data_IF_698699313573
#
_entry.id   IF_698699313573
#
_cell.length_a   1.000
_cell.length_b   1.000
_cell.length_c   1.000
_cell.angle_alpha   90.00
_cell.angle_beta   90.00
_cell.angle_gamma   90.00
#
_symmetry.space_group_name_H-M   'P 1'
#
loop_
_entity.id
_entity.type
_entity.pdbx_description
1 polymer ?
#
# COMPACT_ATOMS: atom_id res chain seq x y z
N UNK A 1 -108.91 136.78 48.65
CA UNK A 1 -109.76 135.62 49.09
C UNK A 1 -108.68 135.21 50.33
N UNK A 2 -108.52 135.57 51.74
CA UNK A 2 -108.28 135.14 52.98
C UNK A 2 -108.75 134.19 52.90
N UNK A 3 -108.12 132.65 52.73
CA UNK A 3 -108.42 131.53 53.67
C UNK A 3 -108.82 131.03 55.21
N UNK A 4 -110.50 130.97 55.28
CA UNK A 4 -111.11 131.04 56.25
C UNK A 4 -110.14 129.98 57.43
N UNK A 5 -110.41 130.21 58.85
CA UNK A 5 -109.55 129.21 59.73
C UNK A 5 -110.41 127.91 59.66
N UNK A 6 -111.10 127.50 59.21
CA UNK A 6 -112.17 126.25 58.85
C UNK A 6 -111.35 125.69 57.66
N UNK A 7 -111.35 126.20 56.60
CA UNK A 7 -110.76 125.67 55.33
C UNK A 7 -109.04 125.54 55.81
N UNK A 8 -108.40 125.70 56.34
CA UNK A 8 -107.13 125.55 56.63
C UNK A 8 -106.90 124.26 57.59
N UNK A 9 -107.92 124.70 58.22
CA UNK A 9 -107.87 123.19 59.41
C UNK A 9 -108.60 121.51 58.63
N UNK A 10 -109.67 122.37 57.89
CA UNK A 10 -109.58 121.17 56.72
C UNK A 10 -108.42 120.21 56.21
N UNK A 11 -107.95 121.22 55.44
CA UNK A 11 -106.86 121.12 54.74
C UNK A 11 -105.71 120.17 55.30
N UNK A 12 -105.23 120.69 56.56
CA UNK A 12 -104.13 119.96 57.38
C UNK A 12 -104.75 118.63 58.00
N UNK A 13 -106.16 118.69 58.34
CA UNK A 13 -107.02 116.98 58.32
C UNK A 13 -106.70 116.06 57.45
N UNK A 14 -106.90 116.33 56.23
CA UNK A 14 -106.98 115.88 54.54
C UNK A 14 -105.68 115.21 54.27
N UNK A 15 -104.65 116.39 54.90
CA UNK A 15 -103.10 116.20 54.52
C UNK A 15 -102.25 115.02 55.65
N UNK A 16 -103.09 115.88 56.90
CA UNK A 16 -102.37 114.80 58.08
C UNK A 16 -102.78 113.29 57.72
N UNK A 17 -104.10 113.09 57.33
CA UNK A 17 -104.49 111.68 57.49
C UNK A 17 -104.08 110.75 55.75
N UNK A 18 -103.86 111.50 54.84
CA UNK A 18 -103.63 111.29 53.73
C UNK A 18 -101.88 110.99 53.87
N UNK A 19 -101.17 111.43 54.81
CA UNK A 19 -99.83 111.45 54.91
C UNK A 19 -99.67 110.35 56.04
N UNK A 20 -100.52 110.17 57.01
CA UNK A 20 -100.72 108.92 58.15
C UNK A 20 -100.92 107.63 57.13
N UNK A 21 -101.34 107.52 55.90
CA UNK A 21 -101.55 106.31 55.41
C UNK A 21 -100.02 106.01 54.48
N UNK A 22 -99.59 107.48 54.27
CA UNK A 22 -97.71 107.28 53.61
C UNK A 22 -96.78 106.80 54.37
N UNK A 23 -96.85 107.61 55.96
CA UNK A 23 -96.15 107.49 57.02
C UNK A 23 -95.81 106.48 57.40
N UNK A 24 -94.89 105.34 56.57
CA UNK A 24 -93.56 104.47 57.67
C UNK A 24 -94.03 104.82 58.80
N UNK A 25 -94.57 104.12 59.64
CA UNK A 25 -94.55 104.34 61.13
C UNK A 25 -93.13 103.60 61.81
N UNK A 26 -93.07 104.43 63.16
CA UNK A 26 -91.70 104.19 63.41
C UNK A 26 -91.33 102.59 63.92
N UNK A 27 -92.46 101.58 63.85
CA UNK A 27 -92.38 100.14 63.73
C UNK A 27 -91.78 100.00 62.60
N UNK A 28 -92.85 100.22 61.84
CA UNK A 28 -92.45 99.50 60.38
C UNK A 28 -90.79 99.77 59.55
N UNK A 29 -90.42 100.86 59.83
CA UNK A 29 -89.02 101.57 59.86
C UNK A 29 -88.00 100.47 60.36
N UNK A 30 -88.64 100.25 62.00
CA UNK A 30 -87.73 99.25 62.65
C UNK A 30 -87.40 97.59 62.44
N UNK A 31 -88.33 97.36 62.08
CA UNK A 31 -89.00 96.19 61.31
C UNK A 31 -88.00 95.95 60.21
N UNK A 32 -88.18 97.04 59.13
CA UNK A 32 -87.16 97.10 57.53
C UNK A 32 -85.87 96.81 58.18
N UNK A 33 -85.07 98.04 59.04
CA UNK A 33 -83.85 98.31 59.51
C UNK A 33 -83.54 96.51 60.13
N UNK A 34 -84.10 96.23 60.95
CA UNK A 34 -83.71 94.83 61.74
C UNK A 34 -83.71 93.89 60.17
N UNK A 35 -84.48 93.76 60.01
CA UNK A 35 -84.47 92.70 58.64
C UNK A 35 -83.42 93.00 57.29
N UNK A 36 -83.03 94.35 57.37
CA UNK A 36 -81.91 94.24 56.78
C UNK A 36 -80.51 94.34 57.24
N UNK A 37 -80.57 94.67 59.08
CA UNK A 37 -79.26 94.22 60.10
C UNK A 37 -79.21 92.82 59.66
N UNK A 38 -80.03 92.23 59.96
CA UNK A 38 -80.45 90.82 59.23
C UNK A 38 -79.76 89.52 58.42
N UNK A 39 -80.03 90.89 57.73
CA UNK A 39 -79.90 90.46 56.09
C UNK A 39 -78.10 90.46 55.60
N UNK A 40 -77.85 91.63 56.43
CA UNK A 40 -76.73 91.63 55.88
C UNK A 40 -75.81 91.09 56.90
N UNK A 41 -75.33 90.62 58.22
CA UNK A 41 -75.28 89.89 58.98
C UNK A 41 -75.01 88.06 58.20
N UNK A 42 -76.28 88.01 57.44
CA UNK A 42 -76.38 86.58 57.06
C UNK A 42 -75.55 86.75 55.36
N UNK A 43 -75.22 87.99 54.97
CA UNK A 43 -74.32 88.28 53.89
C UNK A 43 -73.01 87.99 54.12
N UNK A 44 -72.86 88.96 55.57
CA UNK A 44 -71.49 88.94 56.13
C UNK A 44 -71.14 87.60 56.30
N UNK A 45 -71.93 86.62 56.92
CA UNK A 45 -71.90 85.24 57.15
C UNK A 45 -71.31 83.81 55.86
N UNK A 46 -72.22 84.52 54.80
CA UNK A 46 -72.13 83.76 53.79
C UNK A 46 -70.74 84.38 52.73
N UNK A 47 -70.22 85.51 52.78
CA UNK A 47 -69.66 86.32 52.52
C UNK A 47 -67.94 86.06 52.88
N UNK A 48 -68.13 85.40 54.29
CA UNK A 48 -67.06 84.73 55.01
C UNK A 48 -66.87 83.34 54.57
N UNK A 49 -67.86 82.50 54.81
CA UNK A 49 -67.90 81.45 54.07
C UNK A 49 -67.22 80.98 53.00
N UNK A 50 -67.58 81.94 51.93
CA UNK A 50 -67.27 81.58 50.12
C UNK A 50 -65.55 82.09 50.61
N UNK A 51 -65.51 83.06 51.28
CA UNK A 51 -63.90 83.32 51.49
C UNK A 51 -63.03 82.04 52.09
N UNK A 52 -63.63 81.76 53.25
CA UNK A 52 -62.61 80.16 53.55
C UNK A 52 -62.73 78.94 52.46
N UNK A 53 -64.08 79.16 51.87
CA UNK A 53 -64.27 77.76 50.74
C UNK A 53 -63.17 78.00 49.28
N UNK A 54 -62.92 79.77 49.04
CA UNK A 54 -61.86 80.36 48.17
C UNK A 54 -60.62 79.75 48.45
N UNK A 55 -60.16 80.27 50.02
CA UNK A 55 -58.81 79.70 50.35
C UNK A 55 -58.53 78.16 50.38
N UNK A 56 -59.95 77.24 50.45
CA UNK A 56 -59.44 76.12 50.72
C UNK A 56 -59.19 75.97 49.17
N UNK A 57 -60.24 76.09 47.89
CA UNK A 57 -59.99 75.89 46.89
C UNK A 57 -58.29 75.87 45.90
N UNK A 58 -58.24 77.29 46.67
CA UNK A 58 -56.61 78.08 46.46
C UNK A 58 -55.41 76.65 46.88
N UNK A 59 -55.36 76.29 48.00
CA UNK A 59 -54.81 75.40 48.51
C UNK A 59 -54.49 74.24 48.12
N UNK A 60 -56.12 73.44 47.81
CA UNK A 60 -56.42 72.34 47.15
C UNK A 60 -55.90 72.67 45.44
N UNK A 61 -55.59 73.38 45.19
CA UNK A 61 -55.53 73.71 43.28
C UNK A 61 -53.48 74.07 43.66
N UNK A 62 -52.84 74.71 44.64
CA UNK A 62 -51.45 74.28 45.00
C UNK A 62 -50.84 72.99 44.66
N UNK A 63 -51.41 72.33 45.48
CA UNK A 63 -51.44 70.51 46.10
C UNK A 63 -51.29 69.80 44.81
N UNK A 64 -52.52 70.24 43.72
CA UNK A 64 -52.90 69.78 42.49
C UNK A 64 -51.91 70.12 41.49
N UNK A 65 -51.39 71.14 41.11
CA UNK A 65 -49.88 71.85 40.64
C UNK A 65 -49.09 71.20 41.42
N UNK A 66 -48.38 70.79 42.07
CA UNK A 66 -47.42 69.86 42.78
C UNK A 66 -47.20 68.67 42.08
N UNK A 67 -48.80 67.83 42.51
CA UNK A 67 -48.31 66.69 42.42
C UNK A 67 -48.95 66.46 40.74
N UNK A 68 -49.04 67.24 39.67
CA UNK A 68 -48.68 67.47 38.45
C UNK A 68 -46.96 67.86 37.91
N UNK A 69 -46.37 68.27 38.82
CA UNK A 69 -45.12 68.55 38.47
C UNK A 69 -44.39 66.93 38.96
N UNK A 70 -44.99 66.83 40.30
CA UNK A 70 -44.16 65.32 40.35
C UNK A 70 -44.92 64.03 39.14
N UNK A 71 -45.77 64.12 38.70
CA UNK A 71 -46.13 63.00 37.54
C UNK A 71 -45.87 63.37 36.39
N UNK A 72 -45.33 64.98 35.74
CA UNK A 72 -44.60 65.14 34.67
C UNK A 72 -42.89 64.83 35.04
N UNK A 73 -42.66 64.77 36.06
CA UNK A 73 -41.24 64.30 36.59
C UNK A 73 -41.31 63.17 36.34
N UNK A 74 -41.97 61.89 36.89
CA UNK A 74 -41.90 60.71 36.89
C UNK A 74 -42.38 60.11 35.41
N UNK A 75 -43.43 60.58 34.59
CA UNK A 75 -43.62 60.54 33.18
C UNK A 75 -41.97 61.04 32.50
N UNK A 76 -40.97 61.83 32.46
CA UNK A 76 -39.84 62.26 31.88
C UNK A 76 -39.03 61.31 32.06
N UNK A 77 -38.76 61.29 33.28
CA UNK A 77 -38.39 59.71 33.75
C UNK A 77 -38.37 58.05 33.44
N UNK A 78 -39.78 58.00 33.10
CA UNK A 78 -39.93 57.09 32.52
C UNK A 78 -39.89 56.83 31.03
N UNK A 79 -40.11 57.84 30.18
CA UNK A 79 -39.57 57.92 29.00
C UNK A 79 -38.01 58.10 28.47
N UNK A 80 -37.35 58.69 29.55
CA UNK A 80 -35.91 58.40 29.28
C UNK A 80 -35.15 56.97 29.57
N UNK A 81 -36.22 56.43 30.40
CA UNK A 81 -35.83 54.86 31.09
C UNK A 81 -36.29 54.15 29.37
N UNK A 82 -37.03 54.11 28.82
CA UNK A 82 -37.96 53.62 27.44
C UNK A 82 -36.91 53.93 26.66
N UNK A 83 -36.35 55.23 26.15
CA UNK A 83 -35.26 55.16 25.41
C UNK A 83 -33.90 54.63 25.36
N UNK A 84 -33.80 54.52 26.44
CA UNK A 84 -32.40 53.56 26.98
C UNK A 84 -32.44 52.24 26.90
N UNK A 85 -33.97 51.83 26.93
CA UNK A 85 -34.19 50.26 26.33
C UNK A 85 -34.08 49.99 25.02
N UNK A 86 -34.71 50.20 24.48
CA UNK A 86 -35.00 50.95 22.76
C UNK A 86 -33.92 50.80 22.57
N UNK A 87 -32.42 51.59 22.96
CA UNK A 87 -31.29 51.18 22.64
C UNK A 87 -30.60 50.27 23.16
N UNK A 88 -30.82 49.35 24.08
CA UNK A 88 -30.50 48.15 24.51
C UNK A 88 -30.86 46.87 23.26
N UNK A 89 -32.11 47.22 23.40
CA UNK A 89 -32.69 46.18 22.78
C UNK A 89 -32.25 46.08 21.11
N UNK A 90 -31.88 47.30 20.29
CA UNK A 90 -31.32 47.58 18.81
C UNK A 90 -29.50 46.89 18.93
N UNK A 91 -29.12 47.27 20.17
CA UNK A 91 -27.48 46.49 20.68
C UNK A 91 -27.76 45.11 20.59
N UNK A 92 -28.49 44.64 21.40
CA UNK A 92 -29.04 42.70 21.51
C UNK A 92 -29.62 42.72 20.11
N UNK A 93 -30.19 43.00 19.09
CA UNK A 93 -31.02 42.40 17.60
C UNK A 93 -29.26 42.57 16.99
N UNK A 94 -28.63 43.70 16.92
CA UNK A 94 -27.30 43.85 16.03
C UNK A 94 -26.08 42.63 16.69
N UNK A 95 -26.44 42.42 17.44
CA UNK A 95 -25.22 41.31 18.38
C UNK A 95 -26.21 39.63 17.85
N UNK A 96 -27.32 39.67 18.29
CA UNK A 96 -27.48 38.23 17.67
C UNK A 96 -27.50 37.96 15.83
N UNK A 97 -27.71 38.64 15.32
CA UNK A 97 -27.44 38.93 14.06
C UNK A 97 -26.04 38.37 13.96
N UNK A 98 -24.38 39.26 14.68
CA UNK A 98 -23.30 38.56 14.35
C UNK A 98 -23.35 37.77 14.90
N UNK A 99 -23.95 36.95 15.79
CA UNK A 99 -24.10 35.60 16.52
C UNK A 99 -24.42 34.64 15.43
N UNK A 100 -25.40 34.92 14.81
CA UNK A 100 -26.20 34.25 13.77
C UNK A 100 -25.05 33.79 12.39
N UNK A 101 -24.72 34.77 12.59
CA UNK A 101 -23.19 35.23 11.15
C UNK A 101 -22.28 34.22 10.99
N UNK A 102 -21.62 34.22 12.72
CA UNK A 102 -20.70 33.35 13.47
C UNK A 102 -20.81 32.01 13.13
N UNK A 103 -22.05 31.63 13.85
CA UNK A 103 -22.42 30.66 13.77
C UNK A 103 -22.57 30.11 12.57
N UNK A 104 -22.99 30.41 11.15
CA UNK A 104 -23.25 30.03 9.87
C UNK A 104 -21.55 30.00 9.44
N UNK A 105 -20.83 30.57 9.65
CA UNK A 105 -19.41 30.06 9.46
C UNK A 105 -18.60 28.83 10.05
N UNK A 106 -18.92 29.11 11.29
CA UNK A 106 -18.20 27.59 11.99
C UNK A 106 -18.98 26.50 11.63
N UNK A 107 -20.63 26.47 10.67
CA UNK A 107 -21.37 25.30 10.46
C UNK A 107 -20.41 24.96 9.22
N UNK A 108 -20.35 25.74 8.24
CA UNK A 108 -19.80 25.73 7.02
C UNK A 108 -18.37 25.21 7.19
N UNK A 109 -17.41 25.59 8.07
CA UNK A 109 -16.21 25.30 8.02
C UNK A 109 -16.07 23.69 8.71
N UNK A 110 -17.41 23.24 9.49
CA UNK A 110 -17.42 22.02 9.82
C UNK A 110 -17.62 20.99 8.87
N UNK A 111 -18.45 21.28 8.08
CA UNK A 111 -18.87 20.66 6.56
C UNK A 111 -17.24 20.62 6.05
N UNK A 112 -16.90 21.66 5.49
CA UNK A 112 -15.59 21.39 4.84
C UNK A 112 -14.62 20.26 5.89
N UNK A 113 -14.41 20.55 7.34
CA UNK A 113 -13.35 19.38 7.98
C UNK A 113 -14.24 18.26 7.19
N UNK A 114 -15.44 18.17 7.53
CA UNK A 114 -15.99 16.60 7.39
C UNK A 114 -15.34 16.43 6.37
N UNK A 115 -15.80 17.01 4.93
CA UNK A 115 -15.62 16.28 3.70
C UNK A 115 -14.17 15.97 3.58
N UNK A 116 -13.03 17.12 4.38
CA UNK A 116 -11.77 16.79 4.09
C UNK A 116 -11.18 15.27 4.95
N UNK A 117 -11.95 15.16 6.03
CA UNK A 117 -11.87 13.87 7.32
C UNK A 117 -12.31 12.95 5.84
N UNK A 118 -13.54 13.16 5.58
CA UNK A 118 -13.92 11.28 4.67
C UNK A 118 -12.76 11.69 3.69
N UNK A 119 -12.10 12.66 2.77
CA UNK A 119 -11.14 12.37 1.61
C UNK A 119 -9.85 11.52 2.37
N UNK A 120 -9.61 11.84 3.54
CA UNK A 120 -8.35 11.25 4.22
C UNK A 120 -8.77 9.94 4.38
N UNK A 121 -9.88 9.29 4.87
CA UNK A 121 -10.25 7.80 5.18
C UNK A 121 -10.37 7.56 3.90
N UNK A 122 -10.75 8.12 2.83
CA UNK A 122 -10.88 6.89 1.49
C UNK A 122 -9.17 6.55 1.14
N UNK A 123 -8.36 7.92 0.78
CA UNK A 123 -6.87 7.89 1.08
C UNK A 123 -5.91 6.71 1.96
N UNK A 124 -6.99 6.70 2.96
CA UNK A 124 -6.02 5.41 3.99
C UNK A 124 -6.27 4.25 4.05
N UNK A 125 -7.77 3.93 3.36
CA UNK A 125 -8.15 2.85 2.71
C UNK A 125 -7.11 2.03 1.51
N UNK A 126 -7.11 2.98 0.44
CA UNK A 126 -6.44 3.16 -0.77
C UNK A 126 -4.73 2.45 -0.32
N UNK A 127 -4.42 3.43 0.55
CA UNK A 127 -3.26 2.95 1.12
C UNK A 127 -2.82 1.40 1.84
N UNK A 128 -4.16 1.26 2.78
CA UNK A 128 -4.33 0.01 3.25
C UNK A 128 -4.11 -1.28 2.33
N UNK A 129 -4.80 -0.91 1.25
CA UNK A 129 -5.46 -1.54 0.06
C UNK A 129 -3.61 -2.64 -0.59
N UNK A 130 -3.03 -0.96 -1.44
CA UNK A 130 -1.69 -1.31 -1.45
C UNK A 130 -0.71 -1.39 -0.79
N UNK A 131 -0.52 -1.66 0.85
CA UNK A 131 0.18 -2.34 1.63
C UNK A 131 0.00 -3.56 1.52
N UNK A 132 -1.52 -4.24 1.66
CA UNK A 132 -1.73 -5.45 1.82
C UNK A 132 -1.24 -6.43 0.23
N UNK A 133 -1.26 -5.94 -0.85
CA UNK A 133 -0.77 -6.27 -2.34
C UNK A 133 0.90 -6.16 -2.35
N UNK A 134 1.24 -5.12 -1.34
CA UNK A 134 2.69 -5.04 -0.97
C UNK A 134 3.06 -6.45 -0.38
N UNK A 135 2.59 -6.23 0.04
CA UNK A 135 2.85 -7.57 1.84
C UNK A 135 2.84 -8.87 0.89
N UNK A 136 1.65 -9.13 0.10
CA UNK A 136 1.61 -10.68 -0.91
C UNK A 136 3.07 -10.55 -1.94
N UNK A 137 2.91 -9.92 -2.22
CA UNK A 137 4.16 -9.73 -3.39
C UNK A 137 5.24 -10.24 -2.71
N UNK A 138 5.49 -9.59 -1.58
CA UNK A 138 7.07 -9.65 -0.80
C UNK A 138 6.81 -11.25 -0.45
N UNK A 139 6.15 -12.18 0.73
CA UNK A 139 5.69 -13.04 0.20
C UNK A 139 6.24 -13.99 -0.96
N UNK A 140 5.52 -13.98 -2.15
CA UNK A 140 5.81 -14.48 -3.52
C UNK A 140 7.18 -14.43 -3.52
N UNK A 141 8.01 -13.58 -3.68
CA UNK A 141 8.88 -13.20 -4.07
C UNK A 141 10.11 -14.30 -2.32
N UNK A 142 9.65 -14.04 -1.69
CA UNK A 142 10.35 -14.96 -0.40
C UNK A 142 10.20 -16.34 -0.42
N UNK A 143 9.37 -16.84 -1.54
CA UNK A 143 9.38 -18.41 -1.43
C UNK A 143 9.89 -18.39 -2.62
N UNK A 144 9.77 -17.45 -4.03
CA UNK A 144 10.53 -17.99 -4.79
C UNK A 144 12.28 -17.93 -4.69
N UNK A 145 12.66 -17.20 -3.66
CA UNK A 145 14.02 -17.19 -3.10
C UNK A 145 14.36 -18.59 -2.62
N UNK A 146 13.64 -18.89 -1.78
CA UNK A 146 13.77 -19.87 -0.87
C UNK A 146 14.24 -21.09 -1.99
N UNK A 147 12.96 -21.60 -3.09
CA UNK A 147 13.08 -22.37 -4.03
C UNK A 147 14.54 -22.24 -4.56
N UNK A 148 15.03 -20.98 -5.33
CA UNK A 148 15.79 -20.76 -5.54
C UNK A 148 16.81 -20.89 -5.07
N UNK A 149 17.26 -20.60 -3.99
CA UNK A 149 18.06 -21.32 -2.49
C UNK A 149 18.61 -23.00 -2.97
N UNK A 150 16.93 -23.68 -2.77
CA UNK A 150 17.16 -25.18 -2.91
C UNK A 150 17.77 -25.40 -3.82
N UNK A 151 17.36 -25.01 -4.87
CA UNK A 151 18.17 -25.02 -6.19
C UNK A 151 19.08 -25.57 -7.06
N UNK A 152 19.71 -24.15 -6.06
CA UNK A 152 21.00 -23.70 -6.03
C UNK A 152 22.19 -24.93 -5.20
N UNK A 153 21.78 -25.10 -3.63
CA UNK A 153 22.10 -26.06 -2.87
C UNK A 153 22.20 -27.49 -3.61
N UNK A 154 20.90 -28.16 -4.02
CA UNK A 154 21.23 -29.25 -5.39
C UNK A 154 22.03 -29.06 -6.30
N UNK A 155 22.08 -28.49 -6.92
CA UNK A 155 22.83 -27.86 -8.47
C UNK A 155 24.54 -28.02 -7.33
N UNK A 156 24.75 -27.20 -6.16
CA UNK A 156 26.81 -27.40 -5.62
C UNK A 156 26.56 -29.26 -5.43
N UNK A 157 25.54 -29.99 -5.18
CA UNK A 157 25.81 -31.25 -4.41
C UNK A 157 26.18 -31.98 -5.88
N UNK A 158 25.26 -31.84 -7.51
CA UNK A 158 25.86 -32.61 -7.75
C UNK A 158 27.19 -32.21 -8.82
N UNK A 159 27.78 -31.04 -8.57
CA UNK A 159 28.98 -30.39 -9.19
C UNK A 159 29.44 -30.94 -8.44
N UNK A 160 29.96 -31.53 -7.01
CA UNK A 160 30.55 -31.96 -6.46
C UNK A 160 30.75 -33.59 -6.23
N UNK A 161 29.42 -34.14 -6.83
CA UNK A 161 29.52 -35.62 -7.50
C UNK A 161 30.40 -35.91 -8.62
N UNK A 162 29.66 -34.86 -9.68
CA UNK A 162 30.91 -34.59 -11.13
C UNK A 162 32.03 -34.35 -10.59
N UNK A 163 32.86 -33.68 -9.90
CA UNK A 163 33.96 -33.60 -9.58
C UNK A 163 34.98 -34.54 -9.14
N UNK A 164 33.94 -35.64 -7.78
CA UNK A 164 34.07 -37.01 -7.83
C UNK A 164 34.41 -37.72 -8.88
N UNK A 165 33.21 -37.99 -9.73
CA UNK A 165 33.63 -38.80 -10.26
C UNK A 165 34.47 -38.53 -11.65
N UNK A 166 35.18 -37.37 -11.99
CA UNK A 166 35.99 -36.94 -12.86
C UNK A 166 37.36 -37.27 -12.36
N UNK A 167 37.41 -37.42 -11.37
CA UNK A 167 39.06 -37.73 -10.40
C UNK A 167 38.98 -38.83 -10.82
N UNK A 168 37.87 -39.55 -10.19
CA UNK A 168 37.78 -41.30 -9.99
C UNK A 168 38.16 -41.62 -12.03
N UNK A 169 37.52 -40.84 -12.83
CA UNK A 169 38.04 -41.47 -14.35
C UNK A 169 39.40 -41.00 -15.13
N UNK A 170 40.11 -39.91 -13.93
CA UNK A 170 41.01 -39.71 -14.30
C UNK A 170 42.60 -40.89 -13.98
N UNK A 171 42.35 -41.02 -12.73
CA UNK A 171 42.81 -42.04 -12.19
C UNK A 171 42.60 -43.39 -13.09
N UNK A 172 41.66 -43.85 -13.49
CA UNK A 172 41.27 -45.34 -13.93
C UNK A 172 42.08 -45.05 -15.82
N UNK A 173 42.07 -43.58 -15.92
CA UNK A 173 42.54 -43.51 -17.35
C UNK A 173 44.20 -43.34 -17.12
N UNK A 174 44.58 -42.85 -16.31
CA UNK A 174 45.66 -43.23 -15.55
C UNK A 174 46.91 -44.97 -15.83
N UNK A 175 45.63 -45.51 -15.05
CA UNK A 175 45.76 -46.99 -15.14
C UNK A 175 45.80 -47.51 -16.00
N UNK A 176 44.75 -47.23 -16.93
CA UNK A 176 44.90 -48.03 -18.42
C UNK A 176 45.90 -47.43 -19.37
N UNK A 177 46.59 -46.58 -19.09
CA UNK A 177 47.62 -45.73 -19.89
C UNK A 177 49.01 -46.73 -19.61
N UNK A 178 49.78 -46.71 -18.49
CA UNK A 178 50.29 -47.60 -17.58
C UNK A 178 49.56 -48.92 -17.77
N UNK A 179 49.21 -49.54 -18.21
CA UNK A 179 48.92 -50.97 -18.52
C UNK A 179 49.18 -50.80 -19.92
N UNK A 180 48.38 -49.85 -20.92
CA UNK A 180 48.54 -50.21 -22.31
C UNK A 180 50.57 -49.58 -22.76
N UNK A 181 51.08 -49.00 -22.00
CA UNK A 181 53.32 -49.30 -21.84
C UNK A 181 53.08 -50.47 -21.41
N UNK A 182 52.65 -50.91 -20.59
CA UNK A 182 53.54 -52.66 -19.92
C UNK A 182 52.92 -53.63 -21.26
N UNK A 183 52.00 -53.34 -21.78
CA UNK A 183 51.65 -54.19 -22.95
C UNK A 183 52.32 -53.03 -24.55
N UNK A 184 52.57 -52.70 -24.53
CA UNK A 184 53.78 -52.28 -25.73
C UNK A 184 54.72 -52.30 -25.24
N UNK A 185 55.58 -52.17 -24.58
CA UNK A 185 57.03 -53.05 -23.48
C UNK A 185 57.07 -54.55 -23.82
N UNK A 186 55.71 -55.64 -23.29
CA UNK A 186 56.00 -56.81 -23.83
C UNK A 186 55.36 -57.34 -25.10
N UNK A 187 55.24 -56.16 -26.56
CA UNK A 187 55.03 -56.78 -27.94
C UNK A 187 56.08 -56.15 -28.40
N UNK A 188 56.64 -55.03 -27.85
CA UNK A 188 58.56 -55.29 -28.57
C UNK A 188 59.10 -56.32 -27.83
N UNK A 189 59.07 -56.27 -27.23
CA UNK A 189 60.01 -58.15 -26.60
C UNK A 189 59.89 -59.32 -27.11
N UNK A 190 58.43 -59.29 -27.44
CA UNK A 190 57.93 -60.68 -27.89
C UNK A 190 58.69 -60.33 -29.81
N UNK A 191 58.23 -58.75 -30.05
CA UNK A 191 59.06 -58.46 -31.68
C UNK A 191 60.61 -58.90 -31.98
N UNK A 192 60.85 -58.56 -30.63
CA UNK A 192 62.31 -58.79 -30.90
C UNK A 192 63.09 -60.37 -30.59
N UNK A 193 62.20 -61.66 -30.18
CA UNK A 193 61.91 -62.74 -29.79
C UNK A 193 61.80 -63.88 -30.99
N UNK A 194 60.98 -63.15 -31.97
CA UNK A 194 60.45 -63.45 -33.04
C UNK A 194 61.61 -63.74 -33.89
N UNK A 195 62.10 -62.36 -34.45
CA UNK A 195 63.05 -61.76 -35.21
C UNK A 195 64.51 -62.77 -34.95
N UNK A 196 64.69 -63.08 -33.48
CA UNK A 196 65.46 -64.00 -33.20
C UNK A 196 65.61 -65.46 -33.44
N UNK A 197 63.96 -65.57 -33.27
CA UNK A 197 63.52 -67.04 -33.96
C UNK A 197 63.74 -67.10 -35.19
N UNK A 198 63.41 -66.16 -36.16
CA UNK A 198 63.22 -66.08 -37.97
C UNK A 198 64.65 -66.43 -38.06
N UNK A 199 65.49 -65.66 -37.55
CA UNK A 199 67.05 -65.78 -37.85
C UNK A 199 67.55 -67.37 -37.33
N UNK A 200 67.42 -67.92 -36.38
CA UNK A 200 67.40 -68.99 -35.89
C UNK A 200 66.91 -70.23 -37.17
N UNK A 201 65.28 -70.06 -36.94
CA UNK A 201 65.21 -70.75 -38.49
C UNK A 201 65.82 -71.20 -39.63
N UNK A 202 66.49 -70.02 -40.40
CA UNK A 202 67.40 -69.47 -41.38
C UNK A 202 68.28 -70.03 -41.01
N UNK A 203 68.53 -69.71 -39.84
CA UNK A 203 70.94 -70.62 -40.44
C UNK A 203 69.91 -72.46 -40.12
N UNK A 204 69.08 -72.94 -39.01
CA UNK A 204 69.07 -74.23 -39.24
C UNK A 204 68.63 -74.95 -40.71
N UNK A 205 67.93 -73.88 -41.60
CA UNK A 205 67.35 -74.38 -42.81
C UNK A 205 68.74 -74.84 -43.76
N UNK A 206 69.63 -73.76 -43.69
CA UNK A 206 71.00 -73.80 -44.24
C UNK A 206 71.86 -75.05 -43.51
N UNK A 207 72.00 -75.12 -42.51
CA UNK A 207 72.30 -76.52 -41.89
C UNK A 207 71.91 -77.69 -42.34
N UNK A 208 71.02 -77.92 -42.31
CA UNK A 208 69.89 -78.96 -42.97
C UNK A 208 69.95 -79.06 -44.50
N UNK A 209 70.19 -77.91 -45.00
CA UNK A 209 70.62 -77.95 -46.67
C UNK A 209 71.65 -78.70 -46.54
N UNK A 210 72.91 -78.32 -46.24
CA UNK A 210 74.01 -78.53 -46.05
C UNK A 210 74.47 -80.55 -45.60
N UNK A 211 73.39 -80.85 -44.57
CA UNK A 211 73.15 -81.97 -43.85
C UNK A 211 72.58 -82.91 -45.20
N UNK A 212 71.41 -82.44 -46.01
CA UNK A 212 70.71 -83.27 -46.78
C UNK A 212 71.98 -83.57 -48.15
N UNK A 213 72.70 -82.47 -48.72
CA UNK A 213 73.91 -82.62 -49.25
C UNK A 213 74.57 -83.58 -48.69
N UNK A 214 75.42 -84.25 -47.43
CA UNK A 214 76.26 -84.54 -47.47
C UNK A 214 75.73 -85.88 -47.14
N UNK A 215 74.59 -86.43 -46.74
CA UNK A 215 73.50 -87.36 -46.71
C UNK A 215 73.62 -87.84 -47.92
N UNK A 216 72.88 -86.98 -48.97
CA UNK A 216 72.59 -87.45 -50.06
C UNK A 216 73.79 -88.43 -50.76
N UNK A 217 74.91 -87.44 -50.81
CA UNK A 217 75.96 -88.08 -51.58
C UNK A 217 76.74 -88.95 -50.26
N UNK A 218 76.55 -89.22 -49.12
CA UNK A 218 77.22 -90.50 -48.38
C UNK A 218 76.30 -91.76 -48.91
N UNK A 219 75.18 -91.44 -48.76
CA UNK A 219 73.83 -92.65 -49.20
C UNK A 219 73.92 -92.90 -50.73
N UNK A 220 74.06 -92.39 -51.33
CA UNK A 220 74.51 -92.19 -53.03
C UNK A 220 75.67 -92.86 -53.29
N UNK A 221 77.31 -93.29 -52.27
CA UNK A 221 78.20 -93.94 -52.72
C UNK A 221 78.04 -94.84 -51.63
N UNK A 222 77.26 -95.44 -50.70
CA UNK A 222 77.04 -96.29 -50.48
C UNK A 222 75.67 -97.64 -51.43
N UNK A 223 75.64 -97.03 -51.62
CA UNK A 223 74.05 -97.20 -52.65
C UNK A 223 75.17 -97.92 -53.75
N UNK A 224 76.00 -96.92 -54.49
CA UNK A 224 76.91 -96.98 -55.49
C UNK A 224 77.66 -98.53 -54.99
N UNK A 225 78.18 -98.63 -54.12
CA UNK A 225 79.19 -100.11 -53.56
C UNK A 225 78.04 -100.70 -53.23
N UNK A 226 77.02 -100.89 -52.61
CA UNK A 226 76.60 -102.05 -51.94
C UNK A 226 75.46 -102.62 -52.60
N UNK A 227 74.76 -101.67 -53.28
CA UNK A 227 73.19 -101.94 -54.57
C UNK A 227 73.65 -103.09 -55.16
N UNK A 228 74.66 -102.85 -56.02
CA UNK A 228 75.16 -104.29 -57.33
C UNK A 228 75.14 -105.17 -56.53
N UNK A 229 75.90 -105.30 -55.93
CA UNK A 229 75.95 -107.03 -54.93
C UNK A 229 75.07 -107.10 -54.29
N UNK A 230 73.70 -106.77 -53.41
CA UNK A 230 72.60 -106.71 -52.85
C UNK A 230 71.27 -107.05 -53.92
N UNK A 231 71.53 -106.33 -55.28
CA UNK A 231 70.78 -106.83 -56.08
C UNK A 231 71.18 -108.26 -57.06
N UNK A 232 72.34 -109.06 -56.55
CA UNK A 232 72.40 -109.79 -57.40
C UNK A 232 72.31 -111.10 -56.25
N UNK A 233 72.53 -110.94 -55.04
CA UNK A 233 72.31 -111.77 -53.87
C UNK A 233 71.00 -112.10 -53.78
N UNK A 234 69.98 -111.06 -53.55
CA UNK A 234 68.46 -111.31 -53.28
C UNK A 234 67.76 -111.20 -54.52
N UNK A 235 67.94 -110.68 -55.58
CA UNK A 235 66.92 -110.73 -56.68
C UNK A 235 67.84 -111.03 -58.07
N UNK A 236 69.07 -111.67 -58.38
CA UNK A 236 69.95 -112.52 -59.23
C UNK A 236 70.43 -110.89 -60.35
N UNK A 237 69.85 -110.14 -60.03
CA UNK A 237 70.23 -108.78 -61.12
C UNK A 237 71.68 -108.60 -61.04
N UNK A 238 72.46 -108.78 -61.87
CA UNK A 238 74.07 -108.42 -62.15
C UNK A 238 73.87 -106.90 -62.90
N UNK A 239 74.28 -106.05 -61.80
CA UNK A 239 74.37 -104.63 -62.13
C UNK A 239 75.65 -104.43 -62.37
N UNK A 240 76.15 -104.01 -63.51
CA UNK A 240 77.54 -102.55 -63.61
C UNK A 240 77.58 -101.64 -62.59
N UNK A 241 78.28 -100.52 -62.92
CA UNK A 241 78.69 -99.37 -62.28
C UNK A 241 77.56 -98.46 -61.74
N UNK A 242 76.64 -97.76 -61.21
CA UNK A 242 76.12 -97.55 -60.81
C UNK A 242 76.80 -95.91 -60.83
N UNK A 243 75.96 -94.98 -61.81
CA UNK A 243 76.26 -93.74 -62.29
C UNK A 243 75.35 -92.69 -62.26
N UNK A 244 75.58 -91.43 -61.69
CA UNK A 244 74.55 -90.37 -62.48
C UNK A 244 74.52 -90.23 -63.58
N UNK A 245 73.41 -90.01 -64.07
CA UNK A 245 72.44 -89.83 -65.44
C UNK A 245 71.36 -89.27 -65.41
N UNK A 246 71.27 -88.33 -66.97
CA UNK A 246 70.15 -87.32 -66.80
C UNK A 246 69.18 -87.83 -68.18
N UNK A 247 68.26 -88.13 -67.59
CA UNK A 247 67.14 -88.05 -68.98
C UNK A 247 66.28 -87.11 -69.25
N UNK A 248 65.38 -86.81 -70.67
CA UNK A 248 64.62 -86.34 -70.83
C UNK A 248 63.90 -86.93 -71.22
N UNK A 249 62.81 -86.92 -69.88
CA UNK A 249 61.50 -87.57 -70.15
C UNK A 249 60.39 -87.18 -70.36
N UNK A 250 59.89 -86.93 -71.49
CA UNK A 250 58.88 -85.98 -71.90
C UNK A 250 59.29 -84.36 -71.71
N UNK A 251 59.92 -84.05 -72.45
CA UNK A 251 60.40 -82.67 -72.28
C UNK A 251 60.85 -81.78 -71.20
N UNK A 252 61.07 -82.59 -69.58
CA UNK A 252 61.49 -82.57 -68.67
C UNK A 252 62.47 -83.22 -68.26
N UNK A 253 63.49 -82.75 -67.79
CA UNK A 253 64.94 -83.38 -67.16
C UNK A 253 65.21 -83.78 -66.02
N UNK A 254 65.02 -85.05 -65.92
CA UNK A 254 65.30 -85.68 -64.46
C UNK A 254 66.56 -86.47 -64.43
N UNK A 255 67.27 -86.01 -63.45
CA UNK A 255 68.13 -86.47 -63.06
C UNK A 255 68.36 -87.65 -62.34
N UNK A 256 68.71 -89.09 -62.37
CA UNK A 256 69.07 -89.82 -61.64
C UNK A 256 70.23 -90.27 -60.94
N UNK A 257 70.37 -89.62 -59.54
CA UNK A 257 71.29 -90.12 -59.06
C UNK A 257 72.42 -91.17 -58.63
N UNK A 258 71.53 -92.50 -58.71
CA UNK A 258 72.17 -93.97 -59.10
C UNK A 258 71.04 -94.23 -60.03
N UNK A 259 72.19 -94.86 -61.54
CA UNK A 259 71.56 -95.28 -62.57
C UNK A 259 72.49 -96.38 -62.79
N UNK A 260 72.11 -97.70 -62.97
CA UNK A 260 73.09 -98.59 -63.72
C UNK A 260 72.03 -99.70 -64.42
N UNK A 261 72.62 -100.25 -65.68
CA UNK A 261 71.88 -100.98 -66.51
C UNK A 261 72.57 -102.58 -66.05
N UNK A 262 71.62 -103.76 -65.86
CA UNK A 262 72.18 -104.73 -65.16
C UNK A 262 71.06 -105.82 -65.62
N UNK A 263 71.47 -107.27 -66.18
CA UNK A 263 70.68 -109.08 -66.80
C UNK A 263 70.94 -109.00 -65.24
N UNK A 264 69.60 -110.11 -65.44
CA UNK A 264 68.56 -110.49 -64.80
C UNK A 264 68.75 -111.97 -64.68
N UNK A 265 69.71 -112.57 -63.95
CA UNK A 265 69.95 -113.58 -64.13
C UNK A 265 69.06 -114.69 -63.87
N UNK A 266 68.02 -115.30 -64.88
CA UNK A 266 67.17 -116.16 -65.09
C UNK A 266 66.75 -116.61 -66.53
#
# INVERSE_FOLDING_TARGET
>A
MAITPELYEFIVKVVEDKVRDIKVTREEFDALRRSVEEGFKKLTEAQRRTEERLEQLVKAQVETEERLEELAQAQASTEARLGRLEAVVEKLARRVEELAAAQARTEARLEELAEAQRRTEERLEELAKAQARTEERLEQLARAQAETEERLSRLEAVVEELARAQVETEERLGRLAAAQAKTEDRLGRLEAVVEKLANAINALRVEVGKLSETVGFGLEDIARTVLPGWLYRHLGIEVGELRREFFVIEGREIEANLYGEGMLEG
#
